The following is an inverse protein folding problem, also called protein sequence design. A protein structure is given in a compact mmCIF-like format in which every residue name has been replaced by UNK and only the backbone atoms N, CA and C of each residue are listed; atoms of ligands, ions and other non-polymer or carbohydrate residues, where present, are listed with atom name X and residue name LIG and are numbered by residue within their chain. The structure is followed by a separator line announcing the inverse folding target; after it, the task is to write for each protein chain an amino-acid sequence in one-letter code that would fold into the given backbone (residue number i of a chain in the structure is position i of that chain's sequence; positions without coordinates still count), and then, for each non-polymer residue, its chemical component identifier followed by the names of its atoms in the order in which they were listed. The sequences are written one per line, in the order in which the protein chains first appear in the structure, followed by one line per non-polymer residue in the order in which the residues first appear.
data_IF_711376489020
#
_entry.id   IF_711376489020
#
_cell.length_a   1.000
_cell.length_b   1.000
_cell.length_c   1.000
_cell.angle_alpha   90.00
_cell.angle_beta   90.00
_cell.angle_gamma   90.00
#
_symmetry.space_group_name_H-M   'P 1'
#
loop_
_entity.id
_entity.type
_entity.pdbx_description
1 polymer ?
#
# COMPACT_ATOMS: atom_id res chain seq x y z
N UNK A 1 2.74 7.38 4.53
CA UNK A 1 1.49 6.08 4.77
C UNK A 1 1.43 5.94 5.45
N UNK A 2 -0.27 5.55 5.50
CA UNK A 2 -0.56 5.03 6.81
C UNK A 2 -0.13 3.54 6.42
N UNK A 3 -0.54 2.82 7.84
CA UNK A 3 -0.50 1.48 8.23
C UNK A 3 -1.87 1.06 8.19
N UNK A 4 -1.97 -0.16 7.17
CA UNK A 4 -2.76 -0.91 7.24
C UNK A 4 -3.01 -2.22 7.47
N UNK A 5 -3.45 -3.31 8.75
CA UNK A 5 -3.26 -4.77 8.48
C UNK A 5 -4.37 -5.36 8.16
N UNK A 6 -5.37 -4.52 7.97
CA UNK A 6 -6.81 -4.96 7.36
C UNK A 6 -6.70 -5.01 5.34
N UNK A 7 -5.45 -4.84 4.84
CA UNK A 7 -5.42 -4.83 3.61
C UNK A 7 -4.02 -5.41 3.06
N UNK A 8 -4.44 -6.07 2.39
CA UNK A 8 -3.86 -7.35 1.55
C UNK A 8 -2.30 -6.98 0.53
N UNK A 9 -2.67 -5.70 0.05
CA UNK A 9 -2.01 -4.66 -0.58
C UNK A 9 -1.50 -3.38 0.28
N UNK A 10 -0.09 -2.97 -0.26
CA UNK A 10 0.01 -1.61 -0.28
C UNK A 10 -0.37 -0.98 -1.34
N UNK A 11 -1.45 0.39 -1.07
CA UNK A 11 -1.71 1.00 -2.38
C UNK A 11 -0.72 2.28 -2.34
N UNK A 12 -0.60 2.46 -3.50
CA UNK A 12 0.02 4.26 -3.57
C UNK A 12 -1.28 4.94 -4.93
N UNK A 13 -1.04 6.33 -4.80
CA UNK A 13 -1.75 6.98 -6.15
C UNK A 13 -1.39 7.11 -7.03
N UNK A 14 -1.99 7.15 -8.13
CA UNK A 14 -1.92 7.24 -9.82
C UNK A 14 -0.19 8.09 -10.15
N UNK A 15 -0.53 9.12 -9.44
CA UNK A 15 0.13 10.33 -9.55
C UNK A 15 1.78 10.08 -8.88
N UNK A 16 1.69 9.36 -7.93
CA UNK A 16 2.87 8.42 -7.68
C UNK A 16 3.62 7.39 -8.08
N UNK A 17 2.85 6.21 -9.06
CA UNK A 17 2.56 5.34 -9.57
C UNK A 17 3.33 6.14 -11.30
N UNK A 18 3.11 7.13 -11.68
CA UNK A 18 3.33 7.80 -12.83
C UNK A 18 4.53 8.40 -13.04
N UNK A 19 5.13 9.09 -11.70
CA UNK A 19 6.16 9.16 -11.29
C UNK A 19 7.89 8.58 -11.04
N UNK A 20 7.38 7.07 -10.59
CA UNK A 20 8.14 6.19 -10.44
C UNK A 20 8.06 5.40 -11.98
N UNK A 21 8.03 6.01 -13.16
CA UNK A 21 7.63 5.18 -14.58
C UNK A 21 7.10 3.82 -14.94
N UNK A 22 5.61 3.88 -13.57
CA UNK A 22 5.36 2.48 -13.67
C UNK A 22 3.92 2.85 -14.95
N UNK A 23 3.32 1.68 -15.57
CA UNK A 23 2.42 2.06 -16.17
C UNK A 23 1.03 0.90 -15.84
N UNK A 24 0.89 1.53 -14.98
CA UNK A 24 -0.82 0.45 -14.44
C UNK A 24 -1.45 0.32 -15.43
N UNK A 25 -2.15 1.11 -16.31
CA UNK A 25 -3.18 1.08 -17.13
C UNK A 25 -2.81 -0.14 -18.15
N UNK A 26 -1.30 -1.11 -18.25
CA UNK A 26 -1.42 -1.92 -19.06
C UNK A 26 -1.01 -3.32 -18.07
N UNK A 27 -1.67 -3.06 -16.80
CA UNK A 27 -1.20 -4.08 -16.08
C UNK A 27 -2.05 -5.38 -16.36
N UNK A 28 -1.37 -6.57 -16.35
CA UNK A 28 -2.59 -7.31 -16.94
C UNK A 28 -3.39 -8.02 -15.42
N UNK A 29 -2.21 -8.08 -14.25
CA UNK A 29 -2.82 -8.25 -12.86
C UNK A 29 -3.93 -7.33 -12.35
N UNK A 30 -4.92 -7.60 -11.73
CA UNK A 30 -5.91 -6.63 -10.93
C UNK A 30 -6.30 -7.36 -9.62
N UNK A 31 -6.74 -6.38 -8.87
CA UNK A 31 -7.33 -7.20 -7.58
C UNK A 31 -8.74 -6.43 -7.72
N UNK A 32 -9.48 -6.85 -6.74
CA UNK A 32 -10.70 -6.53 -6.30
C UNK A 32 -10.81 -5.41 -5.30
N UNK A 33 -10.96 -4.14 -5.61
CA UNK A 33 -11.16 -3.48 -4.29
C UNK A 33 -12.46 -3.13 -3.40
N UNK A 34 -13.05 -3.32 -2.56
CA UNK A 34 -14.60 -3.05 -1.99
C UNK A 34 -14.68 -1.42 -1.81
N UNK A 35 -15.33 -0.60 -2.72
CA UNK A 35 -15.15 0.71 -2.24
C UNK A 35 -16.98 0.67 -1.99
N UNK A 36 -17.23 2.02 -1.70
CA UNK A 36 -18.96 2.95 -1.56
C UNK A 36 -19.79 2.32 -2.51
N UNK A 37 -19.52 2.17 -4.10
CA UNK A 37 -20.02 2.32 -4.66
C UNK A 37 -20.36 0.81 -5.22
N UNK A 38 -19.74 0.32 -4.64
CA UNK A 38 -19.54 -1.50 -5.14
C UNK A 38 -17.76 -1.94 -5.22
N UNK A 39 -17.95 -2.62 -5.86
CA UNK A 39 -16.34 -4.06 -6.18
C UNK A 39 -15.67 -3.22 -7.88
N UNK A 40 -15.04 -2.72 -7.41
CA UNK A 40 -13.71 -2.24 -8.73
C UNK A 40 -12.41 -2.95 -8.62
N UNK A 41 -12.03 -3.08 -9.93
CA UNK A 41 -11.07 -3.95 -10.52
C UNK A 41 -9.55 -2.91 -10.49
N UNK A 42 -8.83 -2.70 -9.69
CA UNK A 42 -7.94 -1.87 -9.52
C UNK A 42 -6.33 -2.57 -10.09
N UNK A 43 -5.39 -2.10 -11.10
CA UNK A 43 -4.30 -2.42 -11.40
C UNK A 43 -3.20 -2.84 -10.26
N UNK A 44 -2.46 -4.05 -10.45
CA UNK A 44 -1.62 -4.42 -9.20
C UNK A 44 -0.25 -4.12 -10.21
N UNK A 45 0.55 -3.65 -9.57
CA UNK A 45 2.07 -3.63 -10.16
C UNK A 45 2.92 -3.61 -8.87
N UNK A 46 4.04 -4.11 -9.65
CA UNK A 46 5.55 -4.35 -8.60
C UNK A 46 6.68 -3.21 -8.60
N UNK A 47 6.17 -2.77 -7.19
CA UNK A 47 7.54 -1.75 -7.50
C UNK A 47 8.73 -2.19 -6.87
N UNK A 48 9.72 -1.62 -7.45
CA UNK A 48 11.24 -2.37 -6.95
C UNK A 48 11.39 -2.32 -5.62
N UNK A 49 11.29 -1.53 -4.72
CA UNK A 49 11.37 -1.40 -3.25
C UNK A 49 10.73 -0.28 -2.65
N UNK A 50 10.26 -0.18 -1.33
CA UNK A 50 9.86 0.83 -0.64
C UNK A 50 10.43 0.82 1.07
N UNK A 51 11.06 1.78 1.25
CA UNK A 51 11.27 1.93 2.22
C UNK A 51 10.64 3.13 3.12
N UNK A 52 10.17 2.64 4.39
CA UNK A 52 9.50 3.25 5.34
C UNK A 52 10.45 2.95 6.61
N UNK A 53 9.58 3.47 8.14
CA UNK A 53 9.79 3.34 9.32
C UNK A 53 11.45 2.47 9.24
N UNK A 54 12.68 3.05 8.66
CA UNK A 54 13.69 2.67 8.67
C UNK A 54 13.73 1.36 8.18
N UNK A 55 12.90 0.52 7.32
CA UNK A 55 12.91 -0.90 6.74
C UNK A 55 12.67 -0.62 5.42
N UNK A 56 13.62 -1.74 4.58
CA UNK A 56 13.58 -2.04 3.46
C UNK A 56 13.03 -3.27 2.64
N UNK A 57 11.82 -2.64 1.58
CA UNK A 57 11.85 -4.46 1.02
C UNK A 57 11.60 -3.99 -0.76
N UNK A 58 11.92 -5.24 -0.81
CA UNK A 58 12.01 -5.14 -2.58
C UNK A 58 10.93 -5.73 -2.98
N UNK A 59 10.58 -5.55 -4.08
CA UNK A 59 9.64 -5.82 -5.48
C UNK A 59 8.21 -6.28 -4.40
N UNK A 60 8.23 -5.25 -4.45
CA UNK A 60 6.35 -4.92 -3.28
C UNK A 60 5.18 -5.05 -4.64
N UNK A 61 4.15 -5.96 -4.26
CA UNK A 61 2.77 -5.42 -5.12
C UNK A 61 1.95 -4.86 -4.27
N UNK A 62 1.89 -3.42 -5.51
CA UNK A 62 0.73 -2.36 -5.14
C UNK A 62 -0.28 -2.48 -5.55
N UNK A 63 -0.96 -2.34 -5.28
CA UNK A 63 -2.16 -1.52 -5.98
C UNK A 63 -2.44 0.20 -6.47
N UNK A 64 -2.73 0.63 -7.24
CA UNK A 64 -3.17 2.17 -8.10
C UNK A 64 -4.55 2.39 -7.69
N UNK A 65 -4.51 3.23 -6.65
CA UNK A 65 -5.83 3.54 -6.86
C UNK A 65 -5.26 5.33 -5.64
N UNK A 66 -6.87 6.20 -6.02
CA UNK A 66 -6.26 7.43 -5.22
C UNK A 66 -6.94 7.43 -4.05
N UNK A 67 -6.67 7.96 -2.94
CA UNK A 67 -7.35 8.03 -1.99
C UNK A 67 -8.11 9.42 -1.67
N UNK A 68 -9.16 9.38 -1.17
CA UNK A 68 -10.26 10.31 -0.99
C UNK A 68 -9.37 11.71 -1.15
N UNK A 69 -9.92 13.10 -1.67
CA UNK A 69 -9.54 14.12 -1.79
C UNK A 69 -8.54 14.85 -0.43
N UNK A 70 -9.53 14.53 0.52
CA UNK A 70 -9.17 15.28 1.96
C UNK A 70 -8.25 14.69 2.77
N UNK A 71 -7.91 13.05 2.99
CA UNK A 71 -7.38 12.43 3.10
C UNK A 71 -5.87 13.19 3.17
N UNK A 72 -4.74 12.44 4.52
CA UNK A 72 -3.94 13.55 4.47
C UNK A 72 -2.34 12.36 4.11
N UNK A 73 -3.09 11.12 3.89
CA UNK A 73 -1.96 10.34 3.80
C UNK A 73 -2.24 10.36 1.80
N UNK A 74 -0.80 9.67 1.57
CA UNK A 74 0.00 9.42 0.27
C UNK A 74 -0.01 7.94 -0.14
N UNK A 75 -0.55 7.61 0.27
CA UNK A 75 -0.78 5.61 0.43
C UNK A 75 -0.99 4.83 1.59
N UNK A 76 -1.30 3.53 1.56
CA UNK A 76 -1.10 2.80 2.68
C UNK A 76 -0.58 1.23 2.64
N UNK A 77 0.10 1.10 3.65
CA UNK A 77 0.62 0.45 3.47
C UNK A 77 0.19 -1.52 3.76
N UNK A 78 0.13 -2.10 3.71
CA UNK A 78 -0.71 -3.47 3.62
C UNK A 78 0.30 -4.19 3.62
N UNK A 79 -0.17 -5.87 3.71
CA UNK A 79 0.09 -6.99 4.04
C UNK A 79 1.41 -7.27 3.02
N UNK A 80 1.51 -6.68 1.86
CA UNK A 80 1.89 -7.16 0.89
C UNK A 80 3.82 -6.35 1.62
N UNK A 81 3.72 -5.33 2.30
CA UNK A 81 4.67 -4.67 3.06
C UNK A 81 4.82 -5.22 3.92
N UNK A 82 4.16 -5.48 4.90
CA UNK A 82 4.13 -5.80 6.60
C UNK A 82 4.47 -7.34 6.60
N UNK A 83 3.75 -8.02 5.66
CA UNK A 83 4.34 -9.72 5.60
C UNK A 83 5.73 -9.79 6.27
N UNK A 84 6.43 -9.29 6.01
CA UNK A 84 8.17 -9.25 6.22
C UNK A 84 8.18 -8.98 7.74
N UNK A 85 7.71 -8.64 8.11
CA UNK A 85 8.17 -7.98 10.05
C UNK A 85 7.24 -8.28 10.46
N UNK A 86 7.58 -8.37 11.71
CA UNK A 86 7.02 -8.91 13.25
C UNK A 86 5.96 -7.20 13.72
N UNK A 87 5.12 -7.52 13.77
CA UNK A 87 4.56 -6.07 14.24
C UNK A 87 4.06 -5.87 15.71
N UNK A 88 4.29 -5.25 16.16
CA UNK A 88 3.82 -5.06 18.24
C UNK A 88 3.67 -3.85 18.21
N UNK A 89 2.01 -3.71 18.73
CA UNK A 89 1.71 -2.73 19.05
C UNK A 89 1.28 -2.98 20.18
N UNK A 90 1.61 -1.80 21.09
CA UNK A 90 1.23 -1.62 22.29
C UNK A 90 0.54 -0.37 23.00
N UNK A 91 -0.72 -0.80 23.06
CA UNK A 91 -1.86 -0.41 23.60
C UNK A 91 -2.14 0.71 24.80
N UNK A 92 -1.60 0.21 25.85
CA UNK A 92 -0.87 0.68 27.68
C UNK A 92 -0.31 1.98 27.12
N UNK A 93 0.78 2.08 26.29
CA UNK A 93 1.70 2.98 26.55
C UNK A 93 1.86 3.46 24.80
N UNK A 94 0.79 3.28 24.10
CA UNK A 94 0.77 4.24 22.91
C UNK A 94 1.90 4.12 21.87
N UNK A 95 2.75 3.04 21.43
CA UNK A 95 3.33 3.22 20.57
C UNK A 95 3.79 1.34 19.75
N UNK A 96 4.04 1.71 18.94
CA UNK A 96 4.10 0.57 17.55
C UNK A 96 5.67 0.45 17.19
N UNK A 97 6.00 -1.11 17.14
CA UNK A 97 7.56 -1.79 17.01
C UNK A 97 7.63 -2.80 15.70
N UNK A 98 8.32 -2.10 14.85
CA UNK A 98 8.43 -2.86 13.49
C UNK A 98 9.67 -3.46 13.67
N UNK A 99 9.82 -4.92 13.37
CA UNK A 99 10.76 -5.71 13.63
C UNK A 99 11.47 -6.38 12.16
#
# INVERSE_FOLDING_TARGET
MALDTGASYTMIPWETAEALGLQPEISTKKANMITASGIEKVPVVTVDSIRTFGKLVNNVEVIVHDLPPKSHVDGLLGLSFLKHFKLTVDFRNGYLEIE
#
